data_IF_921496981165
#
_entry.id   IF_921496981165
#
_cell.length_a   1.000
_cell.length_b   1.000
_cell.length_c   1.000
_cell.angle_alpha   90.00
_cell.angle_beta   90.00
_cell.angle_gamma   90.00
#
_symmetry.space_group_name_H-M   'P 1'
#
loop_
_entity.id
_entity.type
_entity.pdbx_description
1 polymer ?
#
# COMPACT_ATOMS: atom_id res chain seq x y z
N UNK A 1 6.96 7.83 7.09
CA UNK A 1 6.31 7.25 6.08
C UNK A 1 6.78 5.74 5.88
N UNK A 2 6.14 5.19 5.16
CA UNK A 2 6.26 3.83 4.96
C UNK A 2 5.49 3.21 3.74
N UNK A 3 5.76 2.84 2.58
CA UNK A 3 5.85 2.67 1.37
C UNK A 3 5.81 1.21 1.47
N UNK A 4 4.35 0.48 0.99
CA UNK A 4 4.45 -1.11 0.64
C UNK A 4 3.87 -1.31 -0.79
N UNK A 5 4.63 -2.09 -1.31
CA UNK A 5 4.15 -1.47 -2.54
C UNK A 5 3.53 -3.33 -2.99
N UNK A 6 2.67 -3.71 -4.21
CA UNK A 6 2.00 -4.50 -4.11
C UNK A 6 2.43 -5.80 -4.83
N UNK A 7 1.66 -6.73 -5.41
CA UNK A 7 1.93 -7.98 -5.94
C UNK A 7 2.57 -7.69 -7.46
N UNK A 8 3.69 -8.29 -7.60
CA UNK A 8 4.59 -8.28 -8.90
C UNK A 8 5.19 -6.42 -8.88
N UNK A 9 5.34 -5.95 -7.72
CA UNK A 9 5.66 -4.41 -7.60
C UNK A 9 7.19 -4.47 -7.18
N UNK A 10 7.53 -3.54 -6.88
CA UNK A 10 9.23 -3.05 -6.57
C UNK A 10 9.35 -1.78 -5.85
N UNK A 11 9.80 -1.81 -4.67
CA UNK A 11 9.98 -1.04 -3.53
C UNK A 11 10.32 0.48 -4.29
N UNK A 12 11.02 0.41 -5.59
CA UNK A 12 11.03 1.41 -6.22
C UNK A 12 10.61 2.06 -7.44
N UNK A 13 10.17 0.80 -8.25
CA UNK A 13 9.58 0.41 -9.91
C UNK A 13 8.08 1.52 -9.08
N UNK A 14 7.24 0.90 -8.40
CA UNK A 14 5.73 0.66 -7.78
C UNK A 14 5.48 2.54 -7.69
N UNK A 15 6.34 3.03 -6.79
CA UNK A 15 6.21 4.23 -6.91
C UNK A 15 6.66 5.31 -7.87
N UNK A 16 7.13 4.76 -9.11
CA UNK A 16 7.95 5.94 -9.89
C UNK A 16 7.25 5.63 -10.99
N UNK A 17 6.98 7.24 -11.61
CA UNK A 17 6.80 7.40 -12.97
C UNK A 17 7.50 7.86 -14.26
N UNK A 18 7.47 6.51 -14.83
CA UNK A 18 8.67 6.46 -16.12
C UNK A 18 7.60 6.41 -17.64
N UNK A 19 8.26 7.65 -18.27
CA UNK A 19 7.27 8.05 -19.73
C UNK A 19 7.64 7.31 -20.60
N UNK A 20 8.68 6.38 -20.48
CA UNK A 20 9.40 5.48 -21.14
C UNK A 20 8.20 4.23 -21.23
N UNK A 21 7.70 3.52 -20.17
CA UNK A 21 7.08 2.92 -20.39
C UNK A 21 4.97 2.72 -20.64
N UNK A 22 4.98 4.40 -21.04
CA UNK A 22 3.64 4.29 -22.08
C UNK A 22 3.79 3.56 -23.33
N UNK A 23 2.84 3.18 -23.89
CA UNK A 23 2.65 2.21 -24.42
C UNK A 23 2.92 2.80 -26.42
N UNK A 24 3.61 2.51 -27.07
CA UNK A 24 4.71 3.21 -27.87
C UNK A 24 3.69 3.58 -29.06
N UNK A 25 2.74 3.75 -29.02
CA UNK A 25 2.06 4.85 -29.99
C UNK A 25 1.74 6.60 -29.91
N UNK A 26 1.98 6.88 -28.85
CA UNK A 26 1.52 8.28 -28.58
C UNK A 26 2.96 9.11 -28.42
N UNK A 27 4.29 9.06 -27.96
CA UNK A 27 5.56 9.48 -27.92
C UNK A 27 6.04 10.05 -28.85
N UNK A 28 5.39 9.37 -30.11
CA UNK A 28 6.34 10.71 -31.25
C UNK A 28 5.51 11.33 -31.91
N UNK A 29 4.09 11.55 -31.26
CA UNK A 29 3.41 13.00 -32.00
C UNK A 29 3.35 13.82 -31.20
N UNK A 30 3.92 13.57 -29.53
CA UNK A 30 4.02 14.65 -28.75
C UNK A 30 5.32 14.92 -28.91
N UNK A 31 6.02 16.21 -29.56
CA UNK A 31 7.35 17.10 -29.34
C UNK A 31 7.59 17.83 -28.32
N UNK A 32 7.26 16.84 -27.02
CA UNK A 32 7.74 17.65 -25.95
C UNK A 32 8.68 16.81 -25.36
N UNK A 33 9.42 17.77 -24.48
CA UNK A 33 10.70 16.98 -23.50
C UNK A 33 10.36 15.69 -23.23
N UNK A 34 11.08 14.68 -23.18
CA UNK A 34 11.02 13.56 -22.60
C UNK A 34 10.85 13.74 -20.82
N UNK A 35 9.58 13.87 -20.58
CA UNK A 35 9.54 13.86 -18.77
C UNK A 35 10.68 12.99 -18.31
N UNK A 36 11.04 13.52 -17.23
CA UNK A 36 11.86 13.02 -16.53
C UNK A 36 11.38 11.70 -16.20
N UNK A 37 11.82 10.71 -14.92
CA UNK A 37 11.39 9.95 -14.52
C UNK A 37 11.22 10.45 -13.09
N UNK A 38 10.30 9.78 -12.44
CA UNK A 38 9.74 10.55 -11.24
C UNK A 38 9.42 9.81 -9.89
N UNK A 39 10.34 9.62 -9.11
CA UNK A 39 10.32 8.97 -7.90
C UNK A 39 9.61 9.60 -6.68
N UNK A 40 8.18 9.86 -6.92
CA UNK A 40 7.26 10.61 -6.00
C UNK A 40 7.87 10.65 -4.67
N UNK A 41 8.04 9.75 -3.83
CA UNK A 41 8.34 10.16 -2.53
C UNK A 41 9.70 10.71 -2.33
N UNK A 42 10.68 10.49 -3.15
CA UNK A 42 11.40 11.75 -2.59
C UNK A 42 11.91 12.63 -3.62
N UNK A 43 11.03 12.89 -5.12
CA UNK A 43 11.17 13.45 -6.12
C UNK A 43 10.01 15.04 -5.56
N UNK A 44 9.16 14.56 -5.14
CA UNK A 44 7.89 15.40 -5.08
C UNK A 44 7.76 15.60 -3.07
N UNK A 45 7.59 14.20 -2.68
CA UNK A 45 6.88 14.67 -1.29
C UNK A 45 8.12 14.84 -0.19
N UNK A 46 9.43 14.62 -0.23
CA UNK A 46 10.30 14.70 0.54
C UNK A 46 11.03 16.02 0.79
N UNK A 47 11.18 16.93 -0.59
CA UNK A 47 10.92 18.87 -0.47
C UNK A 47 10.02 19.60 -0.13
N UNK A 48 8.59 18.60 -0.22
CA UNK A 48 7.29 18.97 0.24
C UNK A 48 7.19 19.73 1.96
N UNK A 49 8.04 18.47 2.61
CA UNK A 49 7.57 18.33 3.99
C UNK A 49 9.30 18.42 4.55
N UNK A 50 9.60 19.41 5.47
CA UNK A 50 10.13 19.54 6.15
C UNK A 50 10.72 18.75 6.87
N UNK A 51 11.82 17.72 7.62
CA UNK A 51 11.55 16.74 8.90
C UNK A 51 10.93 15.51 8.88
N UNK A 52 10.55 14.64 7.68
CA UNK A 52 9.87 13.54 7.15
C UNK A 52 11.29 12.52 7.01
N UNK A 53 10.66 11.21 7.20
CA UNK A 53 11.57 10.33 6.84
C UNK A 53 10.78 9.19 5.93
N UNK A 54 11.43 8.70 5.27
CA UNK A 54 10.49 7.98 3.68
C UNK A 54 11.49 6.65 3.91
N UNK A 55 10.21 5.57 4.20
CA UNK A 55 10.88 3.81 3.91
C UNK A 55 10.27 3.85 2.84
N UNK A 56 10.78 2.77 1.89
CA UNK A 56 10.59 1.94 0.90
C UNK A 56 10.77 0.66 1.26
N UNK A 57 9.64 0.01 1.20
CA UNK A 57 10.07 -1.36 1.86
C UNK A 57 9.47 -2.52 0.65
N UNK A 58 10.35 -3.38 0.28
CA UNK A 58 10.74 -4.82 -0.50
C UNK A 58 10.80 -6.11 -0.16
N UNK A 59 9.64 -6.68 -0.71
CA UNK A 59 9.57 -8.21 -0.50
C UNK A 59 9.38 -8.96 -1.90
N UNK A 60 9.29 -10.22 -2.01
CA UNK A 60 9.46 -11.20 -2.62
C UNK A 60 7.92 -10.98 -3.22
N UNK A 61 7.62 -10.48 -4.03
CA UNK A 61 6.31 -9.98 -4.69
C UNK A 61 5.75 -10.85 -6.19
N UNK A 62 6.86 -11.63 -6.37
CA UNK A 62 6.49 -13.00 -7.20
C UNK A 62 5.00 -13.42 -7.00
N UNK A 63 3.87 -13.58 -8.05
CA UNK A 63 2.75 -14.32 -7.62
C UNK A 63 3.04 -15.61 -7.13
N UNK A 64 3.69 -16.13 -8.02
CA UNK A 64 3.83 -17.77 -8.11
C UNK A 64 4.48 -17.98 -6.46
N UNK A 65 5.48 -16.99 -5.41
CA UNK A 65 6.16 -17.09 -4.63
C UNK A 65 4.98 -17.13 -3.69
N UNK A 66 4.47 -15.46 -3.68
CA UNK A 66 3.49 -14.89 -2.74
C UNK A 66 1.95 -15.90 -2.55
N UNK A 67 1.98 -16.81 -3.44
CA UNK A 67 0.84 -17.51 -3.31
C UNK A 67 1.01 -19.47 -3.84
N UNK A 68 2.43 -19.76 -3.12
CA UNK A 68 2.96 -20.97 -3.42
C UNK A 68 2.01 -22.28 -2.22
N UNK A 69 1.24 -22.89 -2.46
CA UNK A 69 0.58 -23.66 -1.29
C UNK A 69 1.68 -24.77 -0.75
N UNK A 70 2.56 -24.60 -0.99
CA UNK A 70 3.64 -25.47 -0.31
C UNK A 70 3.64 -24.60 1.31
N UNK A 71 3.51 -23.38 1.46
CA UNK A 71 3.50 -22.40 2.30
C UNK A 71 2.12 -21.97 2.82
N UNK A 72 1.74 -22.28 3.61
CA UNK A 72 0.55 -20.94 4.44
C UNK A 72 1.39 -20.03 5.26
N UNK A 73 2.48 -19.66 4.52
CA UNK A 73 4.09 -19.02 4.83
C UNK A 73 3.99 -17.75 3.61
N UNK A 74 3.13 -17.18 3.18
CA UNK A 74 3.59 -15.90 1.98
C UNK A 74 3.28 -14.44 2.88
N UNK A 75 2.10 -14.10 2.85
CA UNK A 75 1.16 -13.02 3.31
C UNK A 75 1.74 -13.00 4.65
N UNK A 76 1.42 -13.62 5.65
CA UNK A 76 1.93 -13.83 7.04
C UNK A 76 3.67 -13.88 7.49
N UNK A 77 4.11 -14.38 6.90
CA UNK A 77 5.62 -14.10 6.72
C UNK A 77 6.38 -12.95 5.99
N UNK A 78 6.00 -12.36 4.91
CA UNK A 78 6.19 -11.10 4.79
C UNK A 78 5.99 -10.06 5.66
N UNK A 79 4.61 -9.94 6.03
CA UNK A 79 4.22 -8.97 6.85
C UNK A 79 4.84 -9.35 8.21
N UNK A 80 5.43 -10.47 8.93
CA UNK A 80 5.97 -10.46 9.82
C UNK A 80 7.64 -10.07 9.64
N UNK A 81 8.53 -10.49 8.51
CA UNK A 81 9.76 -9.73 8.18
C UNK A 81 9.59 -8.51 8.35
N UNK A 82 8.63 -7.68 7.49
CA UNK A 82 8.39 -6.50 7.71
C UNK A 82 8.39 -5.78 8.95
N UNK A 83 7.50 -6.38 9.72
CA UNK A 83 7.48 -6.18 11.49
C UNK A 83 8.76 -6.33 12.01
N UNK A 84 9.36 -7.33 12.05
CA UNK A 84 10.38 -7.31 12.32
C UNK A 84 12.05 -6.55 11.71
N UNK A 85 11.71 -6.04 10.85
CA UNK A 85 12.66 -5.66 10.19
C UNK A 85 12.57 -3.99 10.59
N UNK A 86 11.17 -3.25 10.73
CA UNK A 86 10.89 -2.43 10.99
C UNK A 86 11.20 -2.10 12.46
N UNK A 87 10.77 -2.63 13.04
CA UNK A 87 11.05 -2.71 15.10
C UNK A 87 12.39 -2.54 15.24
N UNK A 88 13.17 -2.97 14.80
CA UNK A 88 14.74 -2.94 14.54
C UNK A 88 15.69 -2.19 13.70
N UNK A 89 14.49 -1.32 13.03
CA UNK A 89 14.94 0.16 12.70
C UNK A 89 15.89 1.02 13.65
N UNK A 90 17.13 1.35 13.70
CA UNK A 90 17.86 2.03 14.32
C UNK A 90 17.24 3.32 15.19
N UNK A 91 16.60 3.84 13.70
CA UNK A 91 15.92 5.33 14.35
C UNK A 91 14.90 5.22 14.86
N UNK A 92 14.27 3.84 14.69
CA UNK A 92 12.94 3.54 15.46
C UNK A 92 13.07 2.80 16.64
N UNK A 93 14.00 2.54 16.85
CA UNK A 93 14.54 2.36 18.08
C UNK A 93 14.68 2.95 18.81
N UNK A 94 15.40 4.01 18.41
CA UNK A 94 15.71 5.67 18.92
C UNK A 94 14.15 6.33 19.61
N UNK A 95 13.48 6.25 18.21
CA UNK A 95 12.34 7.10 18.87
C UNK A 95 11.16 6.12 18.16
N UNK A 96 10.65 5.06 19.16
CA UNK A 96 9.85 4.30 19.25
C UNK A 96 8.22 4.83 19.29
N UNK A 97 7.95 5.59 19.24
CA UNK A 97 6.33 6.63 19.46
C UNK A 97 6.36 7.38 18.25
N UNK A 98 7.46 7.77 17.24
CA UNK A 98 7.29 8.66 16.29
C UNK A 98 6.36 8.05 15.25
N UNK A 99 5.73 8.81 14.84
CA UNK A 99 4.25 8.60 14.34
C UNK A 99 4.82 7.93 12.92
N UNK A 100 3.86 7.19 12.18
CA UNK A 100 3.90 6.40 11.20
C UNK A 100 2.80 6.59 10.44
N UNK A 101 2.88 6.80 8.62
CA UNK A 101 1.99 7.15 8.22
C UNK A 101 2.30 6.04 6.77
N UNK A 102 1.48 5.17 6.55
CA UNK A 102 1.53 3.90 5.75
C UNK A 102 0.92 4.42 4.30
N UNK A 103 1.60 4.20 3.29
CA UNK A 103 1.67 4.45 1.96
C UNK A 103 1.63 2.97 1.05
N UNK A 104 0.23 2.40 0.82
CA UNK A 104 0.14 0.89 0.46
C UNK A 104 -0.46 0.35 -0.16
N UNK A 105 0.45 -0.27 -1.14
CA UNK A 105 -0.78 -0.57 -2.80
C UNK A 105 -1.27 -1.37 -2.90
N UNK A 106 -2.42 -2.17 -3.54
CA UNK A 106 -2.31 -3.18 -3.97
C UNK A 106 -2.45 -4.35 -2.29
N UNK A 107 -1.67 -5.59 -2.68
CA UNK A 107 -1.16 -6.38 -1.39
C UNK A 107 -0.72 -6.10 -0.20
N UNK A 108 0.04 -4.91 -0.75
CA UNK A 108 1.08 -3.90 0.51
C UNK A 108 0.03 -3.86 1.31
N UNK A 109 -1.76 -3.39 0.99
CA UNK A 109 -2.05 -3.15 2.24
C UNK A 109 -2.51 -4.14 3.24
N UNK A 110 -2.66 -5.57 2.56
CA UNK A 110 -3.48 -6.46 3.67
C UNK A 110 -2.04 -7.14 4.11
N UNK A 111 -0.53 -6.93 3.58
CA UNK A 111 0.43 -7.20 4.18
C UNK A 111 0.65 -6.16 5.92
N UNK A 112 0.34 -4.61 5.84
CA UNK A 112 0.44 -4.22 6.34
C UNK A 112 -0.88 -4.47 7.31
N UNK A 113 -2.23 -4.45 7.12
CA UNK A 113 -3.11 -5.15 7.80
C UNK A 113 -2.60 -6.29 9.11
N UNK A 114 -1.93 -7.41 8.10
CA UNK A 114 -1.73 -8.79 8.99
C UNK A 114 -0.47 -8.10 10.07
N UNK A 115 0.71 -7.55 9.37
CA UNK A 115 1.35 -6.72 9.98
C UNK A 115 0.92 -6.01 11.43
N UNK A 116 -0.26 -5.25 11.51
CA UNK A 116 -0.27 -4.40 12.50
C UNK A 116 -1.52 -5.43 14.16
N UNK A 117 -1.84 -6.26 13.28
CA UNK A 117 -2.33 -7.48 14.01
C UNK A 117 -1.73 -8.26 14.43
N UNK A 118 -0.26 -8.65 14.07
CA UNK A 118 0.87 -8.89 14.95
C UNK A 118 0.98 -8.12 15.54
N UNK A 119 1.11 -7.05 15.07
CA UNK A 119 1.81 -5.72 16.59
C UNK A 119 0.94 -5.94 17.82
N UNK A 120 -0.73 -6.09 17.61
CA UNK A 120 -1.13 -5.97 18.53
C UNK A 120 -1.13 -7.18 19.23
N UNK A 121 -1.17 -8.60 18.95
CA UNK A 121 -0.25 -9.56 19.77
C UNK A 121 0.58 -10.00 20.13
N UNK A 122 1.60 -8.43 19.76
CA UNK A 122 2.88 -8.68 20.68
C UNK A 122 3.27 -8.69 22.06
N UNK A 123 2.48 -9.22 22.90
CA UNK A 123 2.30 -8.86 24.28
C UNK A 123 3.78 -8.69 24.76
N UNK A 124 4.15 -9.98 24.79
CA UNK A 124 6.02 -10.04 25.08
C UNK A 124 6.74 -9.36 24.67
N UNK A 125 6.24 -8.71 23.46
CA UNK A 125 7.39 -8.23 22.77
C UNK A 125 7.47 -6.95 22.58
N UNK A 126 7.97 -5.77 23.23
CA UNK A 126 7.04 -4.49 23.39
C UNK A 126 7.53 -3.62 21.93
N UNK A 127 8.69 -4.18 21.32
CA UNK A 127 9.37 -3.77 20.39
C UNK A 127 8.61 -3.63 18.55
N UNK A 128 8.13 -4.90 19.03
CA UNK A 128 6.57 -5.38 17.67
C UNK A 128 5.54 -4.62 18.35
N UNK A 129 5.08 -4.94 19.19
CA UNK A 129 3.92 -4.12 20.00
C UNK A 129 3.68 -2.60 19.76
N UNK A 130 4.94 -1.96 19.81
CA UNK A 130 4.89 -0.22 19.43
C UNK A 130 4.47 0.17 18.02
N UNK A 131 4.64 -0.57 17.14
CA UNK A 131 4.32 -0.60 15.79
C UNK A 131 2.63 0.07 15.37
N UNK A 132 1.64 -0.69 16.30
CA UNK A 132 0.84 -0.40 16.02
C UNK A 132 0.24 1.16 16.86
N UNK A 133 0.32 1.50 18.47
CA UNK A 133 0.51 2.92 18.41
C UNK A 133 0.39 3.67 18.22
N UNK A 134 1.95 3.66 17.11
CA UNK A 134 2.72 4.31 16.09
C UNK A 134 2.54 4.68 15.10
N UNK A 135 1.38 4.40 14.67
CA UNK A 135 0.52 4.11 13.64
C UNK A 135 -0.35 4.43 13.76
N UNK A 136 0.18 6.12 12.78
CA UNK A 136 -0.94 7.46 12.94
C UNK A 136 -2.29 7.43 11.31
N UNK A 137 -1.91 7.36 10.35
CA UNK A 137 -2.80 7.04 9.46
C UNK A 137 -1.90 5.91 8.02
N UNK A 138 -3.08 5.57 7.43
CA UNK A 138 -2.92 4.39 6.51
C UNK A 138 -3.71 4.88 5.25
N UNK A 139 -2.82 5.40 4.24
CA UNK A 139 -3.63 5.44 2.91
C UNK A 139 -3.52 4.81 1.72
N UNK A 140 -4.29 3.48 1.66
CA UNK A 140 -4.84 2.40 0.65
C UNK A 140 -4.81 2.91 -0.54
N UNK A 141 -4.33 2.68 -1.35
CA UNK A 141 -4.27 2.50 -2.98
C UNK A 141 -4.44 1.35 -3.80
N UNK A 142 -5.91 1.21 -4.18
CA UNK A 142 -6.30 0.32 -4.73
C UNK A 142 -6.08 -1.33 -4.05
N UNK A 143 -6.20 -1.22 -2.10
CA UNK A 143 -6.19 -2.30 -2.09
C UNK A 143 -7.36 -2.95 -1.80
N UNK A 144 -7.75 -4.39 -2.19
CA UNK A 144 -9.01 -5.13 -2.15
C UNK A 144 -9.25 -5.74 -0.56
N UNK A 145 -10.08 -4.96 0.05
CA UNK A 145 -10.45 -5.15 1.32
C UNK A 145 -11.19 -6.49 1.25
N UNK A 146 -12.10 -6.63 0.61
CA UNK A 146 -13.01 -7.83 0.80
C UNK A 146 -12.93 -9.10 -0.03
N UNK A 147 -12.77 -10.03 0.78
CA UNK A 147 -12.50 -11.49 -0.18
C UNK A 147 -13.27 -12.03 -1.16
N UNK A 148 -14.96 -11.65 -1.59
CA UNK A 148 -15.33 -12.49 -2.10
C UNK A 148 -14.92 -12.49 -3.44
N UNK A 149 -13.93 -11.58 -4.30
CA UNK A 149 -13.20 -12.07 -5.29
C UNK A 149 -11.96 -11.75 -5.22
N UNK A 150 -11.76 -12.65 -4.18
CA UNK A 150 -10.08 -12.58 -4.13
C UNK A 150 -9.22 -13.28 -5.67
N UNK A 151 -9.87 -14.22 -5.45
CA UNK A 151 -9.38 -15.25 -6.57
C UNK A 151 -9.17 -14.35 -8.17
N UNK A 152 -10.35 -14.18 -8.04
CA UNK A 152 -10.44 -13.30 -9.69
C UNK A 152 -9.45 -11.87 -9.23
N UNK A 153 -9.35 -11.03 -8.41
CA UNK A 153 -8.35 -9.75 -8.21
C UNK A 153 -7.31 -10.57 -8.88
N UNK A 154 -6.76 -11.76 -7.63
CA UNK A 154 -5.04 -12.28 -8.12
C UNK A 154 -5.09 -12.41 -9.58
N UNK A 155 -5.85 -13.38 -10.00
CA UNK A 155 -5.97 -13.73 -11.55
C UNK A 155 -5.78 -12.52 -12.17
N UNK A 156 -6.32 -11.43 -11.99
CA UNK A 156 -6.19 -10.25 -12.96
C UNK A 156 -5.05 -9.68 -12.66
N UNK A 157 -4.18 -9.70 -11.42
CA UNK A 157 -2.82 -8.92 -10.81
C UNK A 157 -2.08 -9.86 -11.62
N UNK A 158 -2.21 -10.98 -11.33
CA UNK A 158 -0.80 -12.21 -12.55
C UNK A 158 -0.91 -11.91 -13.37
N UNK A 159 -1.78 -11.60 -14.29
CA UNK A 159 -1.95 -11.70 -15.72
C UNK A 159 -1.20 -9.96 -16.28
N UNK A 160 -1.31 -9.10 -15.34
CA UNK A 160 -0.77 -8.04 -15.32
C UNK A 160 1.06 -7.91 -15.34
N UNK A 161 1.38 -8.75 -14.53
CA UNK A 161 3.01 -8.42 -13.45
C UNK A 161 3.31 -9.38 -14.38
N UNK A 162 3.41 -10.66 -14.72
CA UNK A 162 3.38 -11.65 -15.42
C UNK A 162 3.17 -12.22 -16.78
N UNK A 163 1.86 -11.74 -17.37
CA UNK A 163 1.43 -11.18 -18.60
C UNK A 163 1.57 -12.78 -18.95
N UNK A 164 1.24 -14.05 -17.80
CA UNK A 164 0.83 -15.93 -18.01
C UNK A 164 -0.31 -15.87 -17.04
N UNK A 165 -0.78 -16.70 -17.96
CA UNK A 165 -1.77 -17.23 -17.37
C UNK A 165 -1.13 -18.41 -16.35
N UNK A 166 -1.01 -18.83 -15.09
CA UNK A 166 -0.60 -20.11 -13.99
C UNK A 166 -1.90 -20.32 -13.30
N UNK A 167 -2.13 -21.77 -13.62
CA UNK A 167 -3.38 -22.27 -13.33
C UNK A 167 -2.88 -22.98 -11.69
N UNK A 168 -1.32 -22.68 -11.13
CA UNK A 168 -1.02 -22.93 -9.62
C UNK A 168 -1.69 -22.00 -8.98
N UNK A 169 -1.46 -20.61 -9.07
CA UNK A 169 -2.17 -19.75 -8.40
C UNK A 169 -3.14 -19.83 -8.34
N UNK A 170 -4.08 -20.10 -9.21
CA UNK A 170 -5.82 -20.64 -8.78
C UNK A 170 -6.42 -21.84 -7.99
N UNK A 171 -5.41 -22.57 -7.09
CA UNK A 171 -5.43 -23.53 -6.58
C UNK A 171 -4.82 -22.98 -5.14
N UNK A 172 -4.37 -22.15 -4.89
CA UNK A 172 -4.06 -21.34 -3.41
C UNK A 172 -5.43 -20.46 -3.00
N UNK A 173 -6.00 -20.21 -3.89
CA UNK A 173 -6.87 -19.29 -3.62
C UNK A 173 -8.26 -19.59 -2.33
N UNK A 174 -8.44 -20.67 -2.68
CA UNK A 174 -9.94 -20.96 -2.02
C UNK A 174 -9.46 -21.45 -0.28
N UNK A 175 -7.95 -21.75 0.00
CA UNK A 175 -7.52 -21.91 1.07
C UNK A 175 -7.42 -20.42 2.28
N UNK A 176 -7.31 -19.89 1.22
CA UNK A 176 -6.99 -18.13 2.41
C UNK A 176 -7.85 -16.97 2.49
N UNK A 177 -9.15 -17.24 1.72
CA UNK A 177 -10.08 -16.86 1.93
C UNK A 177 -10.43 -16.34 3.32
N UNK A 178 -10.86 -17.64 4.42
CA UNK A 178 -11.22 -17.34 5.60
C UNK A 178 -10.40 -16.42 6.43
N UNK A 179 -8.97 -17.08 6.35
CA UNK A 179 -7.71 -16.28 6.87
C UNK A 179 -7.82 -14.85 6.89
N UNK A 180 -8.50 -14.11 5.26
CA UNK A 180 -7.96 -12.97 5.01
C UNK A 180 -9.55 -12.16 5.21
N UNK A 181 -10.59 -12.55 5.47
CA UNK A 181 -12.28 -12.26 6.20
C UNK A 181 -11.77 -11.89 7.83
N UNK A 182 -11.49 -12.77 8.13
CA UNK A 182 -10.49 -12.64 9.56
C UNK A 182 -9.54 -11.70 9.92
N UNK A 183 -8.92 -11.16 8.86
CA UNK A 183 -7.94 -10.31 9.34
C UNK A 183 -8.73 -8.99 8.97
N UNK A 184 -9.32 -9.11 8.10
CA UNK A 184 -10.48 -7.83 8.15
C UNK A 184 -11.33 -7.68 9.56
N UNK A 185 -12.03 -8.27 9.63
CA UNK A 185 -12.39 -8.10 10.87
C UNK A 185 -11.93 -7.72 12.14
N UNK A 186 -10.71 -8.20 12.25
CA UNK A 186 -9.77 -7.77 13.35
C UNK A 186 -8.75 -6.21 12.92
N UNK A 187 -9.01 -6.09 11.42
CA UNK A 187 -8.80 -4.47 11.19
C UNK A 187 -9.75 -3.77 11.52
N UNK A 188 -10.81 -4.11 11.17
CA UNK A 188 -12.02 -3.07 11.26
C UNK A 188 -11.97 -2.62 13.00
N UNK A 189 -11.79 -4.08 13.99
CA UNK A 189 -11.83 -3.81 15.21
C UNK A 189 -10.72 -2.71 15.95
N UNK A 190 -9.50 -3.24 15.03
CA UNK A 190 -8.56 -2.24 15.40
C UNK A 190 -9.01 -0.56 15.00
N UNK A 191 -9.56 -0.50 14.11
CA UNK A 191 -9.93 0.86 13.63
C UNK A 191 -10.76 1.77 14.17
N UNK A 192 -11.94 0.81 15.23
CA UNK A 192 -12.65 1.02 16.10
C UNK A 192 -11.73 1.43 17.47
N UNK A 193 -11.09 0.99 17.61
CA UNK A 193 -10.40 0.27 18.79
C UNK A 193 -9.08 1.60 18.96
N UNK A 194 -8.62 1.64 17.81
CA UNK A 194 -7.19 2.38 18.08
C UNK A 194 -7.83 4.70 17.28
N UNK A 195 -6.55 5.07 17.27
CA UNK A 195 -7.01 6.58 17.15
C UNK A 195 -6.46 7.05 15.83
N UNK A 196 -5.99 5.90 14.79
CA UNK A 196 -4.99 6.04 13.31
C UNK A 196 -6.46 6.08 12.19
N UNK A 197 -5.73 7.05 11.47
CA UNK A 197 -6.83 7.53 10.41
C UNK A 197 -6.67 6.63 9.24
N UNK A 198 -8.10 6.45 8.47
CA UNK A 198 -7.67 5.66 7.32
C UNK A 198 -8.40 6.28 5.47
N UNK A 199 -7.36 6.52 4.93
CA UNK A 199 -8.17 7.03 3.56
C UNK A 199 -7.78 6.06 2.73
N UNK A 200 -8.41 5.71 1.51
CA UNK A 200 -9.03 5.03 0.29
C UNK A 200 -9.17 5.39 -0.68
N UNK A 201 -7.93 5.98 -2.03
CA UNK A 201 -7.63 6.00 -2.97
C UNK A 201 -8.38 4.61 -3.99
N UNK A 202 -9.24 4.89 -4.48
CA UNK A 202 -10.10 4.42 -5.78
C UNK A 202 -9.91 4.32 -6.58
N UNK A 203 -9.72 3.42 -7.76
CA UNK A 203 -9.48 3.40 -9.44
C UNK A 203 -10.43 4.34 -9.95
N UNK A 204 -10.27 5.20 -10.66
CA UNK A 204 -11.47 6.11 -11.95
C UNK A 204 -10.79 5.41 -13.03
N UNK A 205 -10.38 4.85 -13.80
CA UNK A 205 -10.28 4.44 -15.19
C UNK A 205 -10.17 3.06 -15.13
N UNK A 206 -10.77 2.34 -15.48
CA UNK A 206 -11.04 1.04 -15.89
C UNK A 206 -11.51 0.23 -17.24
N UNK A 207 -10.78 -0.47 -17.67
CA UNK A 207 -11.52 -1.03 -18.93
C UNK A 207 -11.39 -2.39 -18.62
N UNK A 208 -11.48 -2.91 -16.93
CA UNK A 208 -11.05 -4.55 -16.88
C UNK A 208 -11.30 -3.74 -15.08
N UNK A 209 -12.07 -3.82 -13.93
CA UNK A 209 -11.84 -3.52 -12.53
C UNK A 209 -10.94 -4.34 -12.22
N UNK A 210 -9.80 -3.85 -11.44
CA UNK A 210 -8.56 -4.65 -11.24
C UNK A 210 -8.70 -5.34 -9.96
N UNK A 211 -9.13 -4.18 -9.06
CA UNK A 211 -10.26 -4.14 -7.38
C UNK A 211 -11.81 -3.34 -8.15
N UNK A 212 -12.63 -4.59 -7.83
CA UNK A 212 -13.86 -3.99 -8.17
C UNK A 212 -14.15 -3.09 -6.48
N UNK A 213 -14.62 -1.55 -7.36
CA UNK A 213 -14.84 -0.84 -5.81
C UNK A 213 -15.46 -1.10 -4.51
N UNK A 214 -16.06 -2.13 -4.80
CA UNK A 214 -17.00 -2.81 -3.41
C UNK A 214 -15.87 -3.32 -3.05
N UNK A 215 -14.76 -4.05 -2.93
CA UNK A 215 -13.75 -4.84 -2.74
C UNK A 215 -12.42 -3.83 -2.22
N UNK A 216 -12.41 -2.57 -2.94
CA UNK A 216 -11.26 -1.41 -2.46
C UNK A 216 -11.55 -0.86 -1.41
N UNK A 217 -13.36 -1.04 -0.69
CA UNK A 217 -13.57 -0.04 0.41
C UNK A 217 -13.68 -1.12 1.49
N UNK A 218 -13.45 -0.59 2.73
CA UNK A 218 -13.21 -0.91 4.00
C UNK A 218 -15.14 -1.19 4.59
N UNK A 219 -15.56 0.09 4.68
CA UNK A 219 -17.01 0.13 4.96
C UNK A 219 -17.42 0.41 6.29
N UNK A 220 -15.88 1.20 7.21
CA UNK A 220 -16.27 1.18 8.23
C UNK A 220 -16.35 3.44 8.22
N UNK A 221 -17.09 3.85 8.61
CA UNK A 221 -17.36 5.14 9.25
C UNK A 221 -15.98 6.24 9.35
N UNK A 222 -14.98 5.88 9.81
CA UNK A 222 -13.75 6.84 9.78
C UNK A 222 -13.13 5.86 8.55
N UNK A 223 -13.56 5.53 7.40
CA UNK A 223 -12.81 5.80 6.19
C UNK A 223 -13.28 6.69 5.16
N UNK A 224 -12.00 7.62 5.09
CA UNK A 224 -12.21 8.62 3.74
C UNK A 224 -11.74 8.41 2.38
N UNK A 225 -12.53 8.94 1.19
CA UNK A 225 -12.39 8.29 0.49
C UNK A 225 -11.94 8.84 -1.29
N UNK A 226 -11.37 8.87 -1.69
CA UNK A 226 -10.98 9.62 -2.89
C UNK A 226 -10.69 8.43 -4.25
N UNK A 227 -11.52 9.23 -5.55
CA UNK A 227 -10.99 8.33 -6.48
C UNK A 227 -9.99 9.32 -7.38
N UNK A 228 -8.75 8.63 -7.98
CA UNK A 228 -7.95 8.96 -8.73
C UNK A 228 -8.26 8.61 -10.09
N UNK A 229 -8.03 9.59 -11.06
CA UNK A 229 -8.22 9.52 -13.15
C UNK A 229 -6.90 8.36 -13.30
N UNK A 230 -6.83 7.04 -12.81
CA UNK A 230 -5.99 6.24 -13.01
C UNK A 230 -6.35 4.81 -12.87
N UNK A 231 -5.76 4.10 -13.53
CA UNK A 231 -5.97 2.78 -13.17
C UNK A 231 -5.09 1.86 -12.07
N UNK A 232 -5.15 0.78 -11.63
CA UNK A 232 -4.71 0.30 -10.43
C UNK A 232 -3.05 0.26 -10.67
N UNK A 233 -2.41 0.57 -12.00
CA UNK A 233 -0.99 0.42 -11.48
C UNK A 233 -0.17 1.64 -11.77
N UNK A 234 -1.31 3.33 -12.29
CA UNK A 234 -0.74 4.53 -12.66
C UNK A 234 -1.32 4.88 -11.40
N UNK A 235 -1.97 4.75 -10.53
CA UNK A 235 -2.51 5.76 -9.54
C UNK A 235 -1.98 5.93 -8.44
N UNK A 236 -0.39 5.28 -8.35
CA UNK A 236 0.67 5.09 -7.52
C UNK A 236 1.72 6.13 -8.15
N UNK A 237 2.02 6.19 -9.52
CA UNK A 237 2.98 7.12 -10.70
C UNK A 237 2.61 8.44 -10.86
N UNK A 238 3.06 9.58 -10.14
CA UNK A 238 2.87 11.08 -10.32
C UNK A 238 3.78 11.44 -11.16
N UNK A 239 3.62 12.31 -12.44
CA UNK A 239 4.35 12.94 -13.51
C UNK A 239 4.69 13.75 -12.65
N UNK A 240 4.52 15.15 -11.94
CA UNK A 240 5.68 15.94 -10.86
C UNK A 240 4.07 16.09 -9.92
N UNK A 241 4.65 17.42 -9.74
CA UNK A 241 3.62 18.53 -8.66
C UNK A 241 2.17 19.17 -9.35
N UNK A 242 2.70 18.87 -10.73
CA UNK A 242 1.39 19.44 -11.06
C UNK A 242 0.21 18.20 -11.85
N UNK A 243 0.57 16.82 -11.52
CA UNK A 243 -0.38 16.28 -11.58
C UNK A 243 -1.55 16.19 -10.81
N UNK A 244 -2.87 16.15 -10.81
CA UNK A 244 -3.75 16.24 -10.29
C UNK A 244 -4.12 14.95 -9.11
N UNK A 245 -3.39 13.87 -9.49
CA UNK A 245 -3.38 12.42 -8.91
C UNK A 245 -2.69 12.83 -7.39
N UNK A 246 -1.91 13.51 -7.90
CA UNK A 246 -0.53 13.81 -6.84
C UNK A 246 -1.17 14.84 -5.64
N UNK A 247 -1.65 15.83 -6.46
CA UNK A 247 -2.29 17.02 -5.57
C UNK A 247 -3.03 16.65 -4.65
N UNK A 248 -3.97 15.69 -5.09
CA UNK A 248 -4.91 14.77 -4.11
C UNK A 248 -4.29 13.86 -3.35
N UNK A 249 -3.54 13.06 -3.86
CA UNK A 249 -2.81 11.94 -2.50
C UNK A 249 -1.81 12.97 -1.87
N UNK A 250 -1.32 14.20 -2.08
CA UNK A 250 -0.38 15.02 -1.73
C UNK A 250 -1.28 15.30 -0.31
N UNK A 251 -2.53 16.17 -0.50
CA UNK A 251 -3.48 17.03 0.46
C UNK A 251 -3.86 16.07 1.87
N UNK A 252 -4.05 15.08 1.33
CA UNK A 252 -4.55 14.02 2.60
C UNK A 252 -3.23 13.70 3.38
N UNK A 253 -1.67 13.22 2.40
CA UNK A 253 -0.87 13.37 3.60
C UNK A 253 -0.37 14.98 4.60
N UNK A 254 -0.51 15.66 3.72
CA UNK A 254 -0.15 17.31 4.52
C UNK A 254 -1.54 17.43 5.70
N UNK A 255 -2.72 17.21 5.44
CA UNK A 255 -3.72 17.01 6.45
C UNK A 255 -3.10 15.99 7.53
N UNK A 256 -2.91 14.87 8.01
CA UNK A 256 -2.28 13.45 8.24
C UNK A 256 -0.89 14.94 9.28
N UNK A 257 0.04 14.76 8.23
CA UNK A 257 1.27 15.69 8.97
C UNK A 257 1.16 16.62 9.58
N UNK A 258 -0.09 17.88 9.22
CA UNK A 258 -0.78 18.93 10.34
C UNK A 258 -1.12 18.33 11.23
N UNK A 259 -1.58 17.60 11.67
CA UNK A 259 -2.17 16.62 12.87
C UNK A 259 -1.40 16.18 13.48
N UNK A 260 -0.30 15.42 12.82
CA UNK A 260 0.83 15.28 13.71
C UNK A 260 1.86 16.55 14.48
N UNK A 261 1.66 17.65 13.87
CA UNK A 261 2.63 18.40 14.10
C UNK A 261 1.57 19.30 15.06
N UNK A 262 0.31 19.42 15.46
CA UNK A 262 -0.24 20.02 16.30
C UNK A 262 -0.16 19.34 17.78
N UNK A 263 -0.34 17.42 17.65
CA UNK A 263 -0.25 17.20 18.72
C UNK A 263 0.48 17.19 19.53
N UNK A 264 2.22 17.32 18.58
CA UNK A 264 3.07 17.87 19.51
C UNK A 264 3.54 18.60 20.16
N UNK A 265 2.79 19.96 19.47
CA UNK A 265 3.11 21.60 20.09
C UNK A 265 2.27 22.24 20.92
N UNK A 266 1.04 20.91 22.02
CA UNK A 266 0.22 21.02 22.87
C UNK A 266 0.58 20.12 24.09
#
# INVERSE_FOLDING_TARGET
FVLVHGLGGHPEDTWTYDPNRLPSGLASLLRRPVAAKVFWPLDLLAPSLPNVRILAYGYDSDPVHVFDNVSRVSVYQHASNLLQDLARDDERVEEPDRPIIWCVHSLGGILTKQLLALSSDAEYKPRLRSILPATHAIMFFGTPHRGSDWAGFLKRVTILAAGRREDRVLRALSVNSESLENLMDRFANMLKGNKFQVHTFLEGKSVTDIVEEFSAIIGDAAEERYTLDADHRSMVKYSGVDDPNYDRAFKVVRDFVREIQRTHEG
#
